data_IF_789024185167
#
_entry.id   IF_789024185167
#
_cell.length_a   1.000
_cell.length_b   1.000
_cell.length_c   1.000
_cell.angle_alpha   90.00
_cell.angle_beta   90.00
_cell.angle_gamma   90.00
#
_symmetry.space_group_name_H-M   'P 1'
#
loop_
_entity.id
_entity.type
_entity.pdbx_description
1 polymer ?
#
# COMPACT_ATOMS: atom_id res chain seq x y z
N UNK A 1 -11.78 5.63 -22.34
CA UNK A 1 -11.04 5.09 -21.96
C UNK A 1 -10.79 3.65 -22.15
N UNK A 2 -10.40 2.70 -22.70
CA UNK A 2 -10.59 1.08 -23.12
C UNK A 2 -9.48 0.31 -22.09
N UNK A 3 -10.31 -0.39 -21.75
CA UNK A 3 -8.96 -1.30 -20.47
C UNK A 3 -8.11 -2.16 -21.64
N UNK A 4 -6.65 -2.07 -20.85
CA UNK A 4 -5.84 -3.37 -21.23
C UNK A 4 -4.50 -2.43 -21.85
N UNK A 5 -4.74 -1.39 -22.25
CA UNK A 5 -3.86 -0.22 -22.98
C UNK A 5 -2.57 -0.16 -21.97
N UNK A 6 -1.25 -0.48 -22.11
CA UNK A 6 -0.39 -0.46 -21.08
C UNK A 6 -0.09 0.76 -20.44
N UNK A 7 -0.40 2.22 -21.44
CA UNK A 7 -0.66 3.70 -21.21
C UNK A 7 -1.71 4.43 -20.33
N UNK A 8 -2.65 3.12 -20.48
CA UNK A 8 -4.55 3.84 -19.81
C UNK A 8 -4.38 4.62 -18.21
N UNK A 9 -3.73 3.54 -17.32
CA UNK A 9 -3.86 4.24 -16.43
C UNK A 9 -2.19 5.80 -15.50
N UNK A 10 -1.36 5.51 -16.49
CA UNK A 10 -1.20 7.09 -16.52
C UNK A 10 -1.63 8.29 -17.00
N UNK A 11 -2.52 8.27 -18.18
CA UNK A 11 -2.13 8.70 -18.77
C UNK A 11 -4.23 9.35 -17.70
N UNK A 12 -4.80 8.21 -17.23
CA UNK A 12 -5.75 8.54 -16.65
C UNK A 12 -5.72 9.18 -15.03
N UNK A 13 -4.74 8.73 -14.24
CA UNK A 13 -4.46 9.72 -13.35
C UNK A 13 -3.61 10.84 -13.84
N UNK A 14 -3.11 11.31 -14.85
CA UNK A 14 -2.68 12.98 -15.51
C UNK A 14 -4.09 13.64 -15.30
N UNK A 15 -5.01 13.17 -15.89
CA UNK A 15 -6.33 13.57 -15.70
C UNK A 15 -7.47 14.15 -14.54
N UNK A 16 -6.77 13.16 -13.64
CA UNK A 16 -7.40 12.94 -12.27
C UNK A 16 -6.42 14.06 -11.77
N UNK A 17 -5.17 14.33 -11.77
CA UNK A 17 -4.33 14.98 -11.38
C UNK A 17 -4.78 16.65 -11.51
N UNK A 18 -4.92 16.68 -13.13
CA UNK A 18 -5.62 17.68 -13.24
C UNK A 18 -7.14 18.22 -12.89
N UNK A 19 -7.75 17.24 -12.59
CA UNK A 19 -9.62 17.44 -12.37
C UNK A 19 -9.32 18.27 -10.72
N UNK A 20 -8.21 17.48 -10.08
CA UNK A 20 -7.99 17.87 -8.61
C UNK A 20 -6.85 19.20 -8.25
N UNK A 21 -6.55 19.21 -9.47
CA UNK A 21 -5.37 20.94 -9.59
C UNK A 21 -5.99 21.87 -8.22
N UNK A 22 -5.43 22.57 -7.79
CA UNK A 22 -5.73 23.76 -6.48
C UNK A 22 -6.81 23.40 -5.27
N UNK A 23 -6.58 21.71 -5.18
CA UNK A 23 -7.73 21.22 -4.72
C UNK A 23 -6.90 20.22 -3.33
N UNK A 24 -6.35 21.07 -2.38
CA UNK A 24 -5.08 20.77 -1.54
C UNK A 24 -6.06 19.27 -0.73
N UNK A 25 -7.34 19.35 -0.06
CA UNK A 25 -7.63 18.26 0.58
C UNK A 25 -8.30 17.11 0.12
N UNK A 26 -7.56 16.97 -1.19
CA UNK A 26 -7.93 15.77 -1.98
C UNK A 26 -6.77 14.98 -2.26
N UNK A 27 -6.91 13.57 -2.44
CA UNK A 27 -5.59 12.97 -3.17
C UNK A 27 -6.39 11.79 -4.03
N UNK A 28 -5.67 12.02 -5.28
CA UNK A 28 -6.03 11.30 -6.25
C UNK A 28 -4.97 9.90 -6.83
N UNK A 29 -5.41 8.87 -7.00
CA UNK A 29 -4.72 7.46 -7.09
C UNK A 29 -5.28 7.21 -8.04
N UNK A 30 -4.96 6.76 -9.69
CA UNK A 30 -5.87 6.43 -10.58
C UNK A 30 -7.40 6.89 -10.53
N UNK A 31 -8.43 5.83 -9.84
CA UNK A 31 -9.68 5.63 -9.76
C UNK A 31 -10.00 6.16 -8.53
N UNK A 32 -9.21 6.00 -7.43
CA UNK A 32 -9.59 6.15 -6.16
C UNK A 32 -9.21 7.41 -5.38
N UNK A 33 -10.50 8.35 -4.89
CA UNK A 33 -10.15 9.78 -4.48
C UNK A 33 -10.48 9.94 -3.30
N UNK A 34 -9.14 9.84 -2.08
CA UNK A 34 -9.41 10.28 -0.57
C UNK A 34 -9.35 12.12 -0.96
N UNK A 35 -10.67 12.04 0.54
CA UNK A 35 -10.70 13.66 0.80
C UNK A 35 -10.82 13.54 2.05
N UNK A 36 -10.03 14.63 2.71
CA UNK A 36 -9.64 14.68 4.15
C UNK A 36 -10.16 16.35 4.49
N UNK A 37 -10.30 16.48 6.02
CA UNK A 37 -10.84 17.74 6.66
C UNK A 37 -10.70 17.72 7.66
N UNK A 38 -10.48 18.64 9.24
CA UNK A 38 -10.38 19.04 10.30
C UNK A 38 -11.90 18.50 11.19
N UNK A 39 -12.88 19.19 10.30
CA UNK A 39 -14.47 18.74 10.64
C UNK A 39 -15.32 18.84 9.68
N UNK A 40 -16.44 18.11 10.31
CA UNK A 40 -17.75 17.55 9.32
C UNK A 40 -18.63 18.69 8.46
N UNK A 41 -18.43 20.21 9.02
CA UNK A 41 -19.01 21.29 8.07
C UNK A 41 -17.80 21.57 7.05
N UNK A 42 -16.30 21.70 7.41
CA UNK A 42 -15.29 21.52 6.11
C UNK A 42 -15.76 20.77 5.36
N UNK A 43 -15.84 19.28 5.71
CA UNK A 43 -16.01 18.38 4.68
C UNK A 43 -17.28 18.20 4.10
N UNK A 44 -18.15 18.71 4.42
CA UNK A 44 -19.39 18.72 3.31
C UNK A 44 -18.88 19.96 2.53
N UNK A 45 -18.05 20.77 2.74
CA UNK A 45 -17.68 21.93 1.88
C UNK A 45 -16.85 21.29 1.05
N UNK A 46 -15.90 20.72 1.26
CA UNK A 46 -14.73 20.39 -0.03
C UNK A 46 -15.48 19.11 -0.62
N UNK A 47 -16.08 18.54 0.02
CA UNK A 47 -17.03 17.18 -0.93
C UNK A 47 -17.88 18.18 -1.99
N UNK A 48 -18.39 19.57 -1.98
CA UNK A 48 -19.20 20.02 -2.43
C UNK A 48 -18.30 20.76 -3.94
N UNK A 49 -17.28 21.14 -3.30
CA UNK A 49 -16.00 21.85 -4.53
C UNK A 49 -15.81 20.59 -4.74
N UNK A 50 -15.49 19.49 -4.41
CA UNK A 50 -15.24 18.26 -5.54
C UNK A 50 -15.92 17.70 -6.33
N UNK A 51 -16.97 17.29 -5.92
CA UNK A 51 -18.41 16.93 -6.97
C UNK A 51 -18.30 18.00 -8.30
N UNK A 52 -18.69 19.55 -7.47
CA UNK A 52 -18.70 20.41 -8.85
C UNK A 52 -17.64 20.05 -9.53
N UNK A 53 -16.33 20.19 -9.46
CA UNK A 53 -15.14 19.85 -10.30
C UNK A 53 -15.17 18.43 -11.04
N UNK A 54 -15.81 17.47 -10.41
CA UNK A 54 -16.04 16.52 -11.27
C UNK A 54 -16.79 16.88 -12.46
N UNK A 55 -17.66 16.83 -11.56
CA UNK A 55 -19.03 17.33 -13.03
C UNK A 55 -18.81 18.28 -14.00
N UNK A 56 -17.93 19.25 -13.46
CA UNK A 56 -17.30 20.01 -14.93
C UNK A 56 -16.16 19.07 -15.89
N UNK A 57 -15.77 18.21 -15.24
CA UNK A 57 -14.77 17.78 -16.01
C UNK A 57 -15.46 15.79 -16.71
N UNK A 58 -16.49 16.29 -16.44
CA UNK A 58 -17.25 14.45 -16.79
C UNK A 58 -17.04 13.30 -16.10
N UNK A 59 -16.64 13.52 -14.82
CA UNK A 59 -16.27 12.36 -13.95
C UNK A 59 -17.35 11.77 -13.32
N UNK A 60 -17.66 11.02 -13.48
CA UNK A 60 -18.79 9.81 -12.99
C UNK A 60 -18.21 9.02 -11.72
N UNK A 61 -19.25 9.19 -10.67
CA UNK A 61 -18.50 8.30 -9.16
C UNK A 61 -19.53 7.50 -9.36
N UNK A 62 -18.94 6.18 -8.86
CA UNK A 62 -19.81 5.53 -8.35
C UNK A 62 -20.22 5.38 -6.68
N UNK A 63 -21.55 6.31 -6.77
CA UNK A 63 -22.03 5.85 -5.10
C UNK A 63 -22.15 4.60 -4.41
N UNK A 64 -22.34 3.78 -5.01
CA UNK A 64 -21.78 2.08 -4.39
C UNK A 64 -21.02 2.05 -3.37
N UNK A 65 -19.57 2.46 -4.11
CA UNK A 65 -18.36 2.36 -3.87
C UNK A 65 -17.93 3.47 -2.82
N UNK A 66 -18.51 4.97 -2.25
CA UNK A 66 -18.30 5.84 -1.79
C UNK A 66 -18.41 5.53 -0.26
N UNK A 67 -17.45 5.95 0.06
CA UNK A 67 -17.34 5.34 2.18
C UNK A 67 -17.83 6.99 2.55
N UNK A 68 -18.30 7.79 2.86
CA UNK A 68 -18.48 9.06 2.76
C UNK A 68 -18.20 9.27 4.52
N UNK A 69 -17.21 10.67 5.01
CA UNK A 69 -17.87 11.12 6.45
C UNK A 69 -17.12 9.86 7.52
N UNK A 70 -16.12 8.72 7.64
CA UNK A 70 -15.65 8.31 7.98
C UNK A 70 -14.21 8.41 8.82
N UNK A 71 -14.15 8.30 9.87
CA UNK A 71 -13.14 8.60 11.21
C UNK A 71 -11.66 8.20 10.45
N UNK A 72 -11.87 6.74 10.21
CA UNK A 72 -10.54 6.15 9.21
C UNK A 72 -11.49 5.37 8.09
N UNK A 73 -10.69 5.19 7.08
CA UNK A 73 -10.92 4.37 5.79
C UNK A 73 -9.92 3.63 5.52
N UNK A 74 -10.28 2.87 5.02
CA UNK A 74 -8.74 1.99 4.01
C UNK A 74 -8.87 2.49 2.05
N UNK A 75 -7.31 3.08 2.17
CA UNK A 75 -7.17 3.55 1.38
C UNK A 75 -5.51 3.00 0.18
N UNK A 76 -5.63 2.29 -0.54
CA UNK A 76 -4.77 2.14 -1.32
C UNK A 76 -4.03 1.02 -0.47
N UNK A 77 -4.36 0.15 0.48
CA UNK A 77 -4.09 -0.83 1.19
C UNK A 77 -3.43 -0.58 2.60
N UNK A 78 -3.38 0.68 2.57
CA UNK A 78 -3.45 1.18 4.18
C UNK A 78 -4.56 1.52 4.77
N UNK A 79 -4.61 2.10 6.42
CA UNK A 79 -5.46 1.89 7.30
C UNK A 79 -5.17 3.53 7.19
N UNK A 80 -6.10 4.58 7.01
CA UNK A 80 -6.20 5.80 7.13
C UNK A 80 -7.18 6.56 8.25
N UNK A 81 -6.40 6.97 9.29
CA UNK A 81 -6.95 7.60 10.32
C UNK A 81 -6.38 9.67 10.78
N UNK A 82 -6.89 9.63 11.33
CA UNK A 82 -6.34 11.04 11.86
C UNK A 82 -4.96 10.90 12.58
N UNK A 83 -4.75 10.07 12.95
CA UNK A 83 -3.27 9.72 13.47
C UNK A 83 -2.76 9.15 12.65
N UNK A 84 -2.95 9.62 11.11
CA UNK A 84 -1.64 8.79 10.18
C UNK A 84 -1.84 7.81 9.09
N UNK A 85 -1.13 7.11 8.53
CA UNK A 85 -1.29 5.92 7.75
C UNK A 85 -0.70 4.69 8.81
N UNK A 86 -1.44 3.19 8.51
CA UNK A 86 -0.93 2.42 9.03
C UNK A 86 -0.95 0.66 7.96
N UNK A 87 -0.43 0.19 7.93
CA UNK A 87 -0.27 -1.35 7.55
C UNK A 87 -1.82 -1.95 7.45
N UNK A 88 -2.40 -2.55 7.25
CA UNK A 88 -3.54 -3.20 7.32
C UNK A 88 -3.59 -4.74 7.86
N UNK A 89 -4.06 -5.02 8.87
CA UNK A 89 -3.75 -6.31 10.02
C UNK A 89 -4.19 -7.53 9.09
N UNK A 90 -4.90 -7.40 8.10
CA UNK A 90 -5.04 -8.79 7.13
C UNK A 90 -3.79 -8.75 6.26
N UNK A 91 -2.87 -7.98 5.99
CA UNK A 91 -1.48 -7.98 5.13
C UNK A 91 -0.91 -8.61 6.04
N UNK A 92 -0.82 -7.71 7.10
CA UNK A 92 0.66 -8.24 8.75
C UNK A 92 0.51 -9.64 8.75
N UNK A 93 -0.76 -10.62 8.76
CA UNK A 93 -1.16 -11.49 9.19
C UNK A 93 -0.86 -12.41 8.19
N UNK A 94 -0.86 -11.81 6.49
CA UNK A 94 -0.32 -12.34 5.79
C UNK A 94 1.09 -12.45 5.62
N UNK A 95 1.99 -11.93 6.24
CA UNK A 95 3.41 -12.10 6.30
C UNK A 95 3.73 -12.57 7.57
N UNK A 96 3.02 -13.55 8.20
CA UNK A 96 3.05 -14.22 9.80
C UNK A 96 2.84 -15.61 8.75
N UNK A 97 2.12 -15.21 8.55
CA UNK A 97 1.70 -16.85 7.84
C UNK A 97 2.62 -16.98 6.77
N UNK A 98 3.24 -16.09 5.82
CA UNK A 98 4.08 -16.68 4.76
C UNK A 98 4.81 -17.55 5.05
N UNK A 99 4.69 -18.81 4.06
CA UNK A 99 5.23 -20.00 3.91
C UNK A 99 6.64 -19.81 3.50
N UNK A 100 7.93 -20.77 4.02
CA UNK A 100 9.16 -20.76 3.79
C UNK A 100 9.23 -20.61 2.18
N UNK A 101 9.74 -19.88 1.73
CA UNK A 101 9.68 -20.15 -0.11
C UNK A 101 10.89 -20.90 -0.56
N UNK A 102 10.58 -21.92 -1.00
CA UNK A 102 10.57 -23.15 -2.47
C UNK A 102 11.60 -22.41 -3.40
N UNK A 103 10.96 -21.48 -4.25
CA UNK A 103 11.04 -21.01 -5.39
C UNK A 103 11.42 -19.40 -5.22
N UNK A 104 12.09 -19.11 -6.56
CA UNK A 104 12.37 -17.88 -6.73
C UNK A 104 11.46 -16.87 -7.04
N UNK A 105 10.40 -17.11 -7.56
CA UNK A 105 9.25 -16.62 -7.54
C UNK A 105 8.06 -16.39 -6.15
N UNK A 106 8.79 -17.45 -5.53
CA UNK A 106 8.29 -17.38 -3.82
C UNK A 106 8.98 -15.83 -2.79
N UNK A 107 9.87 -16.05 -3.07
CA UNK A 107 11.31 -15.70 -2.25
C UNK A 107 10.64 -14.08 -2.68
N UNK A 108 10.43 -13.69 -4.16
CA UNK A 108 10.28 -12.29 -4.78
C UNK A 108 9.24 -12.13 -4.43
N UNK A 109 7.99 -12.70 -4.41
CA UNK A 109 6.58 -12.12 -4.00
C UNK A 109 6.92 -11.48 -2.59
N UNK A 110 7.45 -12.74 -1.88
CA UNK A 110 7.50 -12.24 -0.39
C UNK A 110 8.16 -10.61 -0.30
N UNK A 111 9.53 -10.80 -0.32
CA UNK A 111 10.41 -9.30 -0.53
C UNK A 111 9.68 -8.26 -1.00
N UNK A 112 8.82 -8.26 -2.32
CA UNK A 112 7.43 -7.52 -2.54
C UNK A 112 6.37 -7.04 -1.46
N UNK A 113 5.99 -7.91 -0.52
CA UNK A 113 5.22 -7.29 -0.06
C UNK A 113 5.48 -6.69 1.20
N UNK A 114 6.94 -7.29 1.83
CA UNK A 114 7.78 -6.44 2.79
C UNK A 114 8.21 -4.75 2.13
N UNK A 115 8.38 -4.80 0.87
CA UNK A 115 8.63 -3.84 0.18
C UNK A 115 7.48 -2.84 0.42
N UNK A 116 6.54 -3.17 0.14
CA UNK A 116 5.35 -2.27 -0.26
C UNK A 116 5.15 -1.50 2.01
N UNK A 117 5.61 -2.15 2.44
CA UNK A 117 5.49 -1.84 3.95
C UNK A 117 6.85 -1.13 4.81
N UNK A 118 7.97 -1.39 3.52
CA UNK A 118 9.48 -0.86 4.65
C UNK A 118 9.13 0.67 4.94
N UNK A 119 8.52 1.42 4.13
CA UNK A 119 8.63 2.76 5.47
C UNK A 119 8.08 3.01 6.76
N UNK A 120 7.45 1.63 7.18
CA UNK A 120 7.06 1.49 8.44
C UNK A 120 8.45 0.71 9.59
N UNK A 121 9.28 0.34 8.97
CA UNK A 121 10.72 -0.83 9.41
C UNK A 121 11.70 0.32 8.89
N UNK A 122 12.08 0.47 10.32
CA UNK A 122 13.62 0.47 10.15
C UNK A 122 14.37 -0.42 10.08
N UNK A 123 15.70 -0.01 8.95
CA UNK A 123 16.98 -0.95 9.08
C UNK A 123 16.09 -2.15 7.45
N UNK A 124 15.24 -2.08 6.94
CA UNK A 124 14.37 -2.67 6.13
C UNK A 124 15.15 -2.78 4.85
N UNK A 125 16.56 -2.50 4.47
CA UNK A 125 17.01 -2.79 3.42
C UNK A 125 17.89 -3.54 4.02
N UNK A 126 18.60 -3.59 5.41
CA UNK A 126 19.62 -4.13 5.75
C UNK A 126 19.28 -5.42 5.85
N UNK A 127 18.13 -5.81 6.97
CA UNK A 127 16.82 -6.90 7.20
C UNK A 127 16.96 -7.52 5.58
N UNK A 128 16.45 -7.39 4.57
CA UNK A 128 16.04 -8.06 2.91
C UNK A 128 17.68 -8.14 2.66
N UNK A 129 18.90 -7.73 2.97
CA UNK A 129 19.76 -8.09 1.74
C UNK A 129 20.71 -9.44 1.92
N UNK A 130 20.58 -10.24 3.19
CA UNK A 130 20.69 -11.62 3.00
C UNK A 130 19.78 -12.29 2.03
N UNK A 131 18.28 -12.27 1.83
CA UNK A 131 17.90 -12.43 0.92
C UNK A 131 17.69 -12.09 -0.62
N UNK A 132 18.00 -10.80 -0.89
CA UNK A 132 18.71 -10.23 -1.63
C UNK A 132 19.53 -10.90 -2.96
N UNK A 133 20.47 -11.34 -1.82
CA UNK A 133 21.42 -12.10 -2.29
C UNK A 133 21.33 -13.43 -2.88
N UNK A 134 20.43 -13.61 -2.57
CA UNK A 134 19.65 -15.36 -3.33
C UNK A 134 19.41 -14.59 -5.39
N UNK A 135 19.48 -13.04 -5.38
CA UNK A 135 19.19 -12.71 -6.67
C UNK A 135 20.91 -12.29 -7.87
N UNK A 136 21.45 -12.21 -6.30
CA UNK A 136 23.27 -11.58 -7.11
C UNK A 136 23.73 -12.35 -8.15
N UNK A 137 22.58 -13.86 -8.77
CA UNK A 137 23.36 -14.15 -9.64
C UNK A 137 23.50 -13.94 -10.96
N UNK A 138 23.78 -14.78 -11.81
CA UNK A 138 23.50 -15.21 -13.65
C UNK A 138 21.92 -15.22 -13.71
N UNK A 139 21.12 -14.91 -14.50
CA UNK A 139 19.77 -14.78 -15.41
C UNK A 139 18.44 -15.91 -14.31
N UNK A 140 18.69 -15.64 -12.94
CA UNK A 140 17.84 -16.63 -12.18
C UNK A 140 16.31 -15.91 -12.46
N UNK A 141 16.09 -16.89 -13.43
CA UNK A 141 13.88 -17.56 -13.80
C UNK A 141 13.29 -17.48 -12.87
N UNK A 142 12.26 -17.27 -12.57
CA UNK A 142 11.41 -17.42 -11.51
C UNK A 142 10.72 -18.53 -10.88
N UNK A 143 11.10 -19.56 -11.99
CA UNK A 143 11.06 -21.19 -11.69
C UNK A 143 12.08 -21.52 -11.04
N UNK A 144 13.18 -20.97 -10.37
CA UNK A 144 14.16 -22.07 -10.07
C UNK A 144 13.95 -22.13 -8.53
N UNK A 145 14.54 -23.38 -7.99
CA UNK A 145 14.26 -23.65 -7.03
C UNK A 145 15.36 -23.09 -5.71
N UNK A 146 15.09 -22.92 -4.49
CA UNK A 146 15.43 -22.05 -3.84
C UNK A 146 16.08 -23.22 -2.66
N UNK A 147 17.56 -23.48 -2.40
CA UNK A 147 18.22 -24.27 -1.47
C UNK A 147 18.04 -23.30 0.06
N UNK A 148 16.92 -23.65 0.58
CA UNK A 148 16.79 -22.71 1.68
C UNK A 148 17.95 -23.45 3.08
N UNK A 149 19.16 -22.58 2.41
CA UNK A 149 20.40 -23.11 3.65
C UNK A 149 19.92 -22.58 5.25
N UNK A 150 20.47 -23.30 6.00
CA UNK A 150 20.00 -22.80 7.78
C UNK A 150 20.10 -21.43 8.16
N UNK A 151 21.80 -20.98 6.96
CA UNK A 151 21.83 -19.23 7.28
C UNK A 151 20.24 -18.28 6.67
N UNK A 152 19.88 -19.30 5.15
CA UNK A 152 18.45 -18.01 4.49
C UNK A 152 17.52 -18.21 5.10
N UNK A 153 17.43 -19.28 5.58
CA UNK A 153 16.18 -19.85 6.77
C UNK A 153 16.33 -19.13 8.01
N UNK A 154 17.45 -18.50 8.79
CA UNK A 154 17.19 -17.97 9.38
C UNK A 154 17.01 -16.28 9.19
N UNK A 155 17.97 -15.89 7.96
CA UNK A 155 17.47 -14.92 7.78
C UNK A 155 16.01 -14.57 7.02
N UNK A 156 15.66 -15.39 6.49
CA UNK A 156 14.01 -15.52 6.33
C UNK A 156 13.29 -15.03 7.59
N UNK A 157 13.54 -15.85 8.57
CA UNK A 157 12.90 -15.88 9.54
C UNK A 157 13.13 -14.16 10.88
N UNK A 158 14.48 -13.98 10.81
CA UNK A 158 15.00 -12.85 11.48
C UNK A 158 13.86 -10.94 11.07
N UNK A 159 13.98 -11.45 9.56
CA UNK A 159 13.99 -10.15 8.48
C UNK A 159 12.40 -10.46 8.79
N UNK A 160 11.30 -11.69 8.79
CA UNK A 160 9.57 -11.54 8.85
C UNK A 160 9.71 -11.42 10.54
N UNK A 161 10.08 -11.60 11.59
CA UNK A 161 9.63 -11.51 12.55
C UNK A 161 10.19 -9.91 13.20
N UNK A 162 11.16 -9.55 12.90
CA UNK A 162 11.39 -7.91 13.02
C UNK A 162 10.65 -7.08 11.62
N UNK A 163 10.04 -7.29 10.53
CA UNK A 163 9.28 -6.42 10.50
C UNK A 163 7.35 -6.66 10.73
N UNK A 164 7.44 -7.92 11.55
CA UNK A 164 6.16 -8.17 12.33
C UNK A 164 6.27 -7.51 13.73
N UNK A 165 6.75 -7.28 14.33
CA UNK A 165 7.15 -6.55 15.40
C UNK A 165 6.62 -5.13 15.49
N UNK A 166 7.62 -4.81 14.32
CA UNK A 166 7.49 -3.07 14.34
C UNK A 166 6.09 -2.86 13.49
N UNK A 167 5.46 -3.52 12.56
CA UNK A 167 4.47 -3.57 12.46
C UNK A 167 3.05 -3.49 12.95
N UNK A 168 2.97 -4.85 14.22
CA UNK A 168 2.44 -4.63 15.45
C UNK A 168 2.15 -3.72 16.21
N UNK A 169 3.54 -3.03 16.52
CA UNK A 169 3.62 -2.21 17.53
C UNK A 169 2.74 -0.99 16.78
N UNK A 170 2.84 -0.90 15.81
CA UNK A 170 1.94 0.67 15.48
C UNK A 170 0.91 0.26 14.86
N UNK A 171 0.07 -1.12 14.71
CA UNK A 171 -0.99 -1.00 15.16
C UNK A 171 -2.10 -1.35 16.52
N UNK A 172 -0.86 -1.90 17.73
CA UNK A 172 -1.40 -1.47 18.89
C UNK A 172 -1.47 -0.23 19.64
N UNK A 173 -0.37 1.03 19.08
CA UNK A 173 -0.16 1.68 20.00
C UNK A 173 -1.52 3.09 19.51
N UNK A 174 -2.53 2.35 18.86
CA UNK A 174 -3.86 3.18 19.42
C UNK A 174 -5.90 2.57 19.66
N UNK A 175 -4.78 1.17 20.50
CA UNK A 175 -5.85 0.74 21.37
C UNK A 175 -6.29 1.30 22.72
N UNK A 176 -4.68 2.06 22.92
CA UNK A 176 -4.93 3.38 24.26
C UNK A 176 -5.10 4.50 24.31
N UNK A 177 -5.03 5.01 23.13
CA UNK A 177 -5.73 6.54 22.45
C UNK A 177 -7.48 6.77 22.20
#
# INVERSE_FOLDING_TARGET
MNYGLRNAAQTFQRFIDEVLLGLDFCYGYIDDILVFSSSNQEHKNHLRQLFERLKQYGVVVNTAKCIPGQPEVTFLGYHVSAAGTKPLESKVETIRQYPVPKKVKELRSFLGMLNFYRRFVSNAAQLQAPLNDVFSGSKIKESHPIVMTPQLLRAFEDCRNHYLKQLFSLIQTQLQN
#
